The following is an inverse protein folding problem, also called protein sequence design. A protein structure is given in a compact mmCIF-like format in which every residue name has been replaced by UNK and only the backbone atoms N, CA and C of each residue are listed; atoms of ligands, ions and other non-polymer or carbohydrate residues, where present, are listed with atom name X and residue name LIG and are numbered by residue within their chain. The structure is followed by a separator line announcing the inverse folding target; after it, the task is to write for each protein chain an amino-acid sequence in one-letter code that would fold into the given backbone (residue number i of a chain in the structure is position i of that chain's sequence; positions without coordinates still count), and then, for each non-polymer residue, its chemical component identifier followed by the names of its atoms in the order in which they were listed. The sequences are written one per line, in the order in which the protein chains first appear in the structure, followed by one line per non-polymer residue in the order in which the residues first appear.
data_IF_292824528094
#
_entry.id   IF_292824528094
#
_cell.length_a   1.000
_cell.length_b   1.000
_cell.length_c   1.000
_cell.angle_alpha   90.00
_cell.angle_beta   90.00
_cell.angle_gamma   90.00
#
_symmetry.space_group_name_H-M   'P 1'
#
loop_
_entity.id
_entity.type
_entity.pdbx_description
1 polymer ?
#
# COMPACT_ATOMS: atom_id res chain seq x y z
N UNK A 1 23.22 -13.94 -41.98
CA UNK A 1 21.97 -13.51 -41.77
C UNK A 1 22.33 -13.28 -40.36
N UNK A 2 21.83 -12.23 -39.98
CA UNK A 2 21.71 -11.93 -38.33
C UNK A 2 20.33 -12.24 -38.08
N UNK A 3 20.65 -13.41 -36.91
CA UNK A 3 19.24 -13.97 -36.30
C UNK A 3 18.70 -13.03 -34.98
N UNK A 4 17.47 -12.65 -35.31
CA UNK A 4 16.93 -11.62 -34.49
C UNK A 4 16.76 -12.24 -33.06
N UNK A 5 17.56 -11.97 -31.77
CA UNK A 5 17.77 -12.43 -30.43
C UNK A 5 15.87 -12.07 -30.10
N UNK A 6 15.49 -13.06 -29.83
CA UNK A 6 14.02 -13.00 -29.08
C UNK A 6 14.23 -12.87 -27.86
N UNK A 7 14.08 -11.14 -27.69
CA UNK A 7 13.82 -10.95 -26.02
C UNK A 7 12.70 -11.09 -25.21
N UNK A 8 13.11 -12.39 -24.48
CA UNK A 8 12.20 -13.71 -23.85
C UNK A 8 11.59 -12.42 -22.62
N UNK A 9 10.82 -11.65 -22.71
CA UNK A 9 10.46 -10.65 -21.58
C UNK A 9 9.75 -11.68 -20.59
N UNK A 10 10.96 -11.43 -19.66
CA UNK A 10 10.16 -12.40 -18.45
C UNK A 10 9.26 -12.14 -18.39
N UNK A 11 8.61 -13.30 -18.08
CA UNK A 11 6.94 -13.15 -17.72
C UNK A 11 7.20 -12.91 -16.48
N UNK A 12 6.87 -11.83 -15.72
CA UNK A 12 6.73 -11.47 -14.58
C UNK A 12 5.24 -11.84 -13.70
N UNK A 13 5.32 -12.75 -13.44
CA UNK A 13 4.04 -13.48 -12.84
C UNK A 13 3.77 -12.40 -11.30
N UNK A 14 3.04 -11.76 -12.06
CA UNK A 14 2.19 -10.41 -11.05
C UNK A 14 0.82 -11.18 -10.39
N UNK A 15 1.30 -12.22 -8.89
CA UNK A 15 0.25 -12.61 -8.55
C UNK A 15 -0.69 -11.51 -7.94
N UNK A 16 -2.26 -11.96 -8.10
CA UNK A 16 -2.80 -11.00 -7.75
C UNK A 16 -3.21 -11.02 -6.47
N UNK A 17 -3.22 -10.06 -5.69
CA UNK A 17 -3.31 -9.54 -4.41
C UNK A 17 -4.67 -9.10 -4.05
N UNK A 18 -4.66 -8.55 -2.28
CA UNK A 18 -5.88 -8.38 -1.66
C UNK A 18 -5.38 -7.16 -1.48
N UNK A 19 -6.03 -5.93 -1.71
CA UNK A 19 -6.09 -4.48 -1.38
C UNK A 19 -6.36 -4.47 0.71
N UNK A 20 -5.59 -4.31 0.96
CA UNK A 20 -6.09 -3.77 2.80
C UNK A 20 -7.10 -2.99 3.01
N UNK A 21 -7.70 -2.10 2.34
CA UNK A 21 -8.58 -1.06 2.39
C UNK A 21 -10.43 -1.78 1.82
N UNK A 22 -10.07 -2.20 1.04
CA UNK A 22 -11.17 -2.60 0.04
C UNK A 22 -11.46 -4.23 0.19
N UNK A 23 -10.37 -4.68 0.20
CA UNK A 23 -10.37 -6.55 0.45
C UNK A 23 -10.76 -6.78 -1.26
N UNK A 24 -10.66 -6.18 -1.96
CA UNK A 24 -10.93 -6.18 -3.54
C UNK A 24 -9.46 -7.33 -4.00
N UNK A 25 -9.67 -7.98 -4.64
CA UNK A 25 -8.74 -8.82 -5.50
C UNK A 25 -7.94 -7.82 -6.59
N UNK A 26 -6.66 -7.77 -6.94
CA UNK A 26 -6.32 -6.93 -7.39
C UNK A 26 -4.81 -7.23 -8.48
N UNK A 27 -4.47 -6.81 -9.87
CA UNK A 27 -3.42 -6.76 -9.79
C UNK A 27 -2.74 -5.72 -9.91
N UNK A 28 -1.28 -6.55 -8.72
CA UNK A 28 -0.71 -5.24 -8.40
C UNK A 28 0.72 -4.48 -9.62
N UNK A 29 1.16 -3.26 -10.26
CA UNK A 29 1.59 -3.20 -10.98
C UNK A 29 3.67 -3.07 -10.38
N UNK A 30 3.36 -3.27 -9.43
CA UNK A 30 4.74 -3.64 -8.38
C UNK A 30 4.54 -4.16 -7.01
N UNK A 31 5.76 -5.28 -7.03
CA UNK A 31 5.68 -6.47 -6.33
C UNK A 31 4.83 -6.22 -4.81
N UNK A 32 5.20 -5.22 -4.23
CA UNK A 32 4.59 -4.24 -2.77
C UNK A 32 3.50 -3.59 -3.15
N UNK A 33 2.66 -3.17 -3.91
CA UNK A 33 1.59 -2.58 -4.18
C UNK A 33 1.08 -3.27 -2.87
N UNK A 34 0.01 -2.39 -2.38
CA UNK A 34 -0.67 -2.81 -0.90
C UNK A 34 -2.39 -2.94 -1.46
N UNK A 35 -2.21 -1.40 -2.54
CA UNK A 35 -3.67 -0.88 -2.68
C UNK A 35 -4.27 -0.77 -3.99
N UNK A 36 -5.41 -1.18 -4.35
CA UNK A 36 -6.08 -1.67 -5.67
C UNK A 36 -5.94 0.51 -6.66
N UNK A 37 -6.14 0.94 -5.69
CA UNK A 37 -6.37 2.61 -6.67
C UNK A 37 -5.45 3.65 -5.26
N UNK A 38 -5.66 4.86 -5.73
CA UNK A 38 -4.86 5.71 -5.12
C UNK A 38 -6.00 6.44 -4.33
N UNK A 39 -7.37 5.65 -4.20
CA UNK A 39 -8.16 6.59 -2.94
C UNK A 39 -8.00 5.43 -2.07
N UNK A 40 -7.89 4.38 -2.19
CA UNK A 40 -7.41 3.42 -0.99
C UNK A 40 -6.55 4.02 -0.55
N UNK A 41 -4.77 4.12 -1.43
CA UNK A 41 -4.23 4.58 -0.25
C UNK A 41 -4.44 5.52 0.32
N UNK A 42 -4.68 6.78 -0.08
CA UNK A 42 -5.58 8.05 0.50
C UNK A 42 -6.36 7.56 1.78
N UNK A 43 -7.25 6.69 1.77
CA UNK A 43 -8.23 6.36 2.76
C UNK A 43 -7.23 5.81 3.73
N UNK A 44 -6.71 4.81 3.61
CA UNK A 44 -5.74 4.44 5.12
C UNK A 44 -4.88 5.34 5.47
N UNK A 45 -4.22 6.25 4.68
CA UNK A 45 -3.21 7.35 5.79
C UNK A 45 -3.78 8.63 6.15
N UNK A 46 -5.64 8.99 5.54
CA UNK A 46 -6.26 9.76 6.33
C UNK A 46 -6.76 9.42 7.91
N UNK A 47 -6.83 8.06 7.89
CA UNK A 47 -7.36 6.87 8.98
C UNK A 47 -6.58 6.79 9.87
N UNK A 48 -4.85 6.60 9.66
CA UNK A 48 -4.01 6.55 10.64
C UNK A 48 -3.28 7.83 10.54
N UNK A 49 -3.57 8.77 9.89
CA UNK A 49 -3.20 10.18 10.58
C UNK A 49 -4.46 10.39 11.96
N UNK A 50 -5.22 10.40 11.64
CA UNK A 50 -6.87 10.19 12.78
C UNK A 50 -6.27 9.28 13.77
N UNK A 51 -5.83 7.99 13.69
CA UNK A 51 -5.57 7.22 14.89
C UNK A 51 -4.54 7.43 15.76
N UNK A 52 -3.44 8.13 14.81
CA UNK A 52 -2.08 8.86 15.32
C UNK A 52 -2.69 10.15 16.35
N UNK A 53 -3.37 10.86 15.79
CA UNK A 53 -3.69 11.86 16.11
C UNK A 53 -4.38 11.49 17.54
N UNK A 54 -5.33 10.74 17.83
CA UNK A 54 -6.06 10.04 18.86
C UNK A 54 -5.42 9.88 20.04
N UNK A 55 -4.21 8.67 19.64
CA UNK A 55 -3.00 8.28 20.58
C UNK A 55 -2.16 9.35 20.92
N UNK A 56 -2.36 10.65 20.39
CA UNK A 56 -1.45 11.69 20.90
C UNK A 56 -1.85 12.18 22.08
N UNK A 57 -3.44 12.31 22.04
CA UNK A 57 -4.48 12.94 22.91
C UNK A 57 -4.31 11.90 24.42
N UNK A 58 -4.40 10.71 23.91
CA UNK A 58 -4.53 9.98 25.46
C UNK A 58 -3.04 9.78 25.77
N UNK A 59 -1.60 10.17 24.73
CA UNK A 59 -0.71 10.09 25.83
C UNK A 59 -0.18 11.24 25.99
N UNK A 60 -1.05 12.54 25.68
CA UNK A 60 -0.87 13.84 26.05
C UNK A 60 -1.31 14.28 27.23
N UNK A 61 -1.94 13.42 27.52
CA UNK A 61 -2.52 13.55 29.18
C UNK A 61 -1.46 12.83 30.44
N UNK A 62 0.07 12.33 30.30
CA UNK A 62 0.27 12.08 31.26
C UNK A 62 1.83 12.74 31.20
N UNK A 63 1.88 13.98 30.72
CA UNK A 63 3.15 14.49 31.36
C UNK A 63 3.29 15.89 31.53
N UNK A 64 2.37 16.70 32.38
CA UNK A 64 2.65 17.79 32.95
C UNK A 64 1.80 18.25 34.07
N UNK A 65 2.55 18.06 34.99
CA UNK A 65 2.57 18.32 36.69
C UNK A 65 4.30 17.57 37.38
N UNK A 66 5.07 18.09 37.56
CA UNK A 66 5.16 19.34 38.54
C UNK A 66 6.31 20.34 38.21
#
# INVERSE_FOLDING_TARGET
MKDPKVLIRNKVKFHDQVCIVCKGIFHPRHKHTKYCTHECQQKFYREKGKIRKKIRMINGGKGASD
#
